data_IF_402525705213
#
_entry.id   IF_402525705213
#
_cell.length_a   1.000
_cell.length_b   1.000
_cell.length_c   1.000
_cell.angle_alpha   90.00
_cell.angle_beta   90.00
_cell.angle_gamma   90.00
#
_symmetry.space_group_name_H-M   'P 1'
#
loop_
_entity.id
_entity.type
_entity.pdbx_description
1 polymer ?
#
# COMPACT_ATOMS: atom_id res chain seq x y z
N UNK A 1 83.92 -19.82 -25.92
CA UNK A 1 82.52 -20.78 -25.59
C UNK A 1 81.63 -20.50 -25.12
N UNK A 2 80.99 -19.27 -25.10
CA UNK A 2 79.89 -18.72 -24.46
C UNK A 2 78.43 -18.26 -25.34
N UNK A 3 77.90 -19.31 -25.69
CA UNK A 3 76.53 -19.43 -26.94
C UNK A 3 75.48 -20.41 -25.65
N UNK A 4 74.67 -20.27 -25.62
CA UNK A 4 73.03 -20.81 -25.40
C UNK A 4 72.83 -21.46 -24.15
N UNK A 5 73.00 -20.10 -23.72
CA UNK A 5 71.66 -20.03 -22.03
C UNK A 5 70.63 -18.67 -22.64
N UNK A 6 70.74 -18.63 -23.83
CA UNK A 6 69.55 -17.58 -24.46
C UNK A 6 68.14 -17.80 -23.96
N UNK A 7 67.52 -17.12 -22.85
CA UNK A 7 66.58 -16.66 -23.06
C UNK A 7 64.98 -17.57 -22.88
N UNK A 8 65.26 -18.52 -21.74
CA UNK A 8 64.47 -19.49 -21.18
C UNK A 8 63.09 -18.42 -20.10
N UNK A 9 63.65 -17.33 -19.44
CA UNK A 9 63.91 -16.59 -18.41
C UNK A 9 62.41 -15.63 -18.62
N UNK A 10 62.51 -15.15 -20.57
CA UNK A 10 61.15 -14.06 -20.92
C UNK A 10 60.02 -15.32 -20.62
N UNK A 11 60.49 -16.49 -21.17
CA UNK A 11 59.06 -17.70 -21.70
C UNK A 11 58.55 -18.05 -20.19
N UNK A 12 59.37 -18.26 -19.02
CA UNK A 12 58.72 -18.45 -17.54
C UNK A 12 58.20 -17.03 -17.40
N UNK A 13 58.44 -15.73 -17.14
CA UNK A 13 57.86 -14.85 -16.90
C UNK A 13 56.51 -14.33 -17.64
N UNK A 14 56.49 -14.61 -19.07
CA UNK A 14 55.22 -14.59 -19.71
C UNK A 14 54.49 -15.72 -19.26
N UNK A 15 54.56 -17.05 -18.85
CA UNK A 15 53.62 -17.74 -17.93
C UNK A 15 53.62 -17.22 -16.44
N UNK A 16 54.46 -16.87 -16.21
CA UNK A 16 53.63 -16.07 -14.48
C UNK A 16 52.61 -14.98 -14.69
N UNK A 17 52.72 -14.05 -15.96
CA UNK A 17 52.31 -12.86 -16.23
C UNK A 17 51.03 -13.76 -17.16
N UNK A 18 50.60 -14.47 -17.43
CA UNK A 18 49.49 -15.46 -17.70
C UNK A 18 48.55 -16.07 -16.46
N UNK A 19 49.37 -16.45 -15.69
CA UNK A 19 48.85 -17.22 -14.38
C UNK A 19 48.26 -16.28 -13.29
N UNK A 20 48.83 -14.77 -13.53
CA UNK A 20 48.66 -13.68 -12.87
C UNK A 20 47.06 -12.96 -13.33
N UNK A 21 47.12 -12.48 -14.54
CA UNK A 21 46.08 -12.51 -15.35
C UNK A 21 44.70 -13.33 -15.24
N UNK A 22 44.94 -14.30 -15.08
CA UNK A 22 43.88 -15.84 -15.03
C UNK A 22 43.73 -15.89 -13.63
N UNK A 23 44.31 -15.55 -12.60
CA UNK A 23 44.07 -15.51 -11.12
C UNK A 23 42.97 -13.76 -10.85
N UNK A 24 43.61 -12.87 -11.57
CA UNK A 24 43.08 -11.70 -11.61
C UNK A 24 41.61 -12.05 -12.30
N UNK A 25 41.14 -12.21 -13.11
CA UNK A 25 40.34 -12.53 -14.03
C UNK A 25 39.01 -13.39 -12.79
N UNK A 26 39.38 -14.29 -12.28
CA UNK A 26 39.17 -15.64 -11.47
C UNK A 26 38.36 -14.40 -10.47
N UNK A 27 39.21 -13.74 -9.47
CA UNK A 27 39.21 -13.00 -8.34
C UNK A 27 38.33 -12.17 -8.64
N UNK A 28 38.02 -11.30 -9.97
CA UNK A 28 37.25 -10.52 -10.58
C UNK A 28 35.90 -11.38 -10.72
N UNK A 29 35.43 -12.55 -10.91
CA UNK A 29 34.39 -12.94 -11.31
C UNK A 29 34.04 -13.89 -9.91
N UNK A 30 35.03 -14.16 -9.08
CA UNK A 30 34.58 -14.43 -7.93
C UNK A 30 33.60 -12.88 -6.80
N UNK A 31 34.30 -11.82 -7.39
CA UNK A 31 33.89 -10.53 -6.72
C UNK A 31 32.31 -10.32 -7.35
N UNK A 32 32.17 -10.68 -8.36
CA UNK A 32 31.11 -10.08 -9.31
C UNK A 32 30.10 -11.14 -8.99
N UNK A 33 30.26 -12.73 -8.38
CA UNK A 33 29.48 -13.29 -8.22
C UNK A 33 28.82 -13.80 -6.81
N UNK A 34 30.01 -12.93 -5.71
CA UNK A 34 29.48 -12.36 -4.51
C UNK A 34 28.51 -11.52 -4.28
N UNK A 35 28.85 -9.96 -5.15
CA UNK A 35 27.78 -9.13 -5.11
C UNK A 35 26.57 -9.67 -5.84
N UNK A 36 26.06 -10.57 -6.93
CA UNK A 36 25.09 -11.50 -7.46
C UNK A 36 24.48 -12.00 -6.19
N UNK A 37 25.49 -13.29 -5.62
CA UNK A 37 24.60 -13.65 -3.97
C UNK A 37 24.08 -12.91 -2.90
N UNK A 38 24.93 -11.47 -2.63
CA UNK A 38 24.48 -10.91 -1.63
C UNK A 38 23.21 -9.91 -2.23
N UNK A 39 22.96 -9.96 -3.59
CA UNK A 39 21.50 -9.06 -4.13
C UNK A 39 20.39 -9.76 -3.84
N UNK A 40 21.02 -11.51 -4.26
CA UNK A 40 19.58 -12.49 -3.93
C UNK A 40 19.60 -12.91 -2.92
N UNK A 41 20.37 -12.60 -0.98
CA UNK A 41 20.07 -12.48 -0.31
C UNK A 41 19.19 -11.40 0.62
N UNK A 42 19.63 -10.33 -0.19
CA UNK A 42 18.89 -9.37 -0.11
C UNK A 42 17.57 -9.10 -0.57
N UNK A 43 17.23 -9.28 -1.57
CA UNK A 43 15.93 -9.95 -2.28
C UNK A 43 15.04 -10.76 -1.39
N UNK A 44 15.86 -12.09 -1.00
CA UNK A 44 15.40 -13.35 -0.02
C UNK A 44 14.26 -12.20 1.03
N UNK A 45 14.86 -12.15 2.21
CA UNK A 45 14.82 -11.62 3.35
C UNK A 45 13.66 -10.44 2.81
N UNK A 46 13.68 -9.25 1.45
CA UNK A 46 12.86 -7.88 1.29
C UNK A 46 11.15 -9.57 0.96
N UNK A 47 11.37 -10.43 0.51
CA UNK A 47 10.16 -10.68 0.12
C UNK A 47 9.94 -11.91 1.47
N UNK A 48 10.81 -12.49 2.53
CA UNK A 48 10.53 -13.26 3.66
C UNK A 48 9.78 -12.03 4.54
N UNK A 49 10.27 -10.53 4.60
CA UNK A 49 9.60 -9.04 5.50
C UNK A 49 8.29 -9.31 5.17
N UNK A 50 8.01 -9.21 3.58
CA UNK A 50 6.47 -9.19 2.73
C UNK A 50 5.62 -10.25 3.27
N UNK A 51 6.45 -11.69 3.60
CA UNK A 51 5.22 -12.83 4.00
C UNK A 51 5.05 -12.46 5.50
N UNK A 52 5.55 -12.07 5.83
CA UNK A 52 5.42 -12.13 7.06
C UNK A 52 4.37 -11.09 7.76
N UNK A 53 4.91 -9.67 6.95
CA UNK A 53 3.85 -8.17 7.00
C UNK A 53 2.51 -9.10 6.39
N UNK A 54 2.05 -9.67 5.36
CA UNK A 54 0.75 -10.02 4.74
C UNK A 54 0.35 -11.24 5.96
N UNK A 55 1.10 -12.27 6.22
CA UNK A 55 0.86 -13.09 7.48
C UNK A 55 -0.11 -12.20 8.85
N UNK A 56 0.78 -11.17 9.18
CA UNK A 56 0.34 -10.63 10.31
C UNK A 56 -1.32 -9.57 9.54
N UNK A 57 -1.07 -9.06 8.70
CA UNK A 57 -2.49 -8.96 8.06
C UNK A 57 -3.23 -9.66 8.16
N UNK A 58 -3.35 -11.18 7.45
CA UNK A 58 -4.35 -11.93 7.39
C UNK A 58 -4.52 -12.52 8.92
N UNK A 59 -3.82 -12.65 10.30
CA UNK A 59 -3.98 -12.49 11.71
C UNK A 59 -5.41 -11.63 12.05
N UNK A 60 -4.54 -10.37 11.62
CA UNK A 60 -5.38 -8.83 11.73
C UNK A 60 -7.07 -8.81 11.63
N UNK A 61 -7.03 -9.27 10.46
CA UNK A 61 -8.10 -9.06 9.58
C UNK A 61 -8.70 -10.77 10.20
N UNK A 62 -8.56 -11.55 10.14
CA UNK A 62 -9.61 -12.63 11.22
C UNK A 62 -9.62 -12.53 12.75
N UNK A 63 -9.14 -11.33 13.30
CA UNK A 63 -9.54 -11.49 14.79
C UNK A 63 -10.46 -10.05 14.63
N UNK A 64 -10.43 -9.03 13.68
CA UNK A 64 -11.57 -8.59 13.37
C UNK A 64 -12.82 -9.31 13.06
N UNK A 65 -12.58 -9.76 12.49
CA UNK A 65 -13.78 -11.16 11.63
C UNK A 65 -14.79 -11.86 12.98
N UNK A 66 -13.66 -12.50 13.81
CA UNK A 66 -14.03 -13.12 15.19
C UNK A 66 -14.79 -11.85 15.81
N UNK A 67 -14.51 -10.88 15.99
CA UNK A 67 -14.98 -9.34 16.85
C UNK A 67 -16.22 -9.09 15.96
N UNK A 68 -16.66 -9.12 15.04
CA UNK A 68 -17.55 -8.59 14.34
C UNK A 68 -18.58 -9.74 14.68
N UNK A 69 -18.46 -10.85 14.44
CA UNK A 69 -19.46 -11.89 15.04
C UNK A 69 -19.34 -12.07 16.27
N UNK A 70 -19.29 -11.36 17.36
CA UNK A 70 -19.48 -11.63 18.50
C UNK A 70 -20.12 -10.45 18.93
N UNK A 71 -20.08 -9.32 18.42
CA UNK A 71 -20.68 -7.99 18.60
C UNK A 71 -22.02 -8.49 17.50
N UNK A 72 -22.06 -8.94 16.75
CA UNK A 72 -23.44 -9.31 15.94
C UNK A 72 -24.06 -9.97 17.18
N UNK A 73 -23.90 -11.39 17.58
CA UNK A 73 -24.86 -12.17 18.76
C UNK A 73 -25.20 -11.42 19.50
N UNK A 74 -24.17 -10.28 20.04
CA UNK A 74 -24.22 -9.96 21.54
C UNK A 74 -25.93 -8.55 21.03
N UNK A 75 -25.44 -7.97 19.95
CA UNK A 75 -26.92 -7.55 19.31
C UNK A 75 -27.60 -8.40 19.23
N UNK A 76 -27.60 -9.19 18.42
CA UNK A 76 -28.81 -10.17 18.58
C UNK A 76 -29.49 -10.87 19.76
N UNK A 77 -28.51 -10.87 20.46
CA UNK A 77 -29.29 -11.29 21.90
C UNK A 77 -30.10 -9.85 23.13
N UNK A 78 -29.44 -9.10 22.55
CA UNK A 78 -30.01 -7.70 23.19
C UNK A 78 -31.65 -7.66 22.44
N UNK A 79 -31.23 -7.70 20.87
CA UNK A 79 -31.89 -7.69 20.45
C UNK A 79 -33.72 -8.56 20.74
N UNK A 80 -33.19 -9.69 21.22
CA UNK A 80 -33.90 -10.89 21.91
C UNK A 80 -34.65 -11.10 23.21
N UNK A 81 -33.67 -10.06 23.79
CA UNK A 81 -34.24 -9.17 25.21
C UNK A 81 -35.09 -8.01 25.53
N UNK A 82 -34.83 -7.45 24.39
CA UNK A 82 -35.88 -6.39 24.57
C UNK A 82 -37.32 -6.31 24.07
N UNK A 83 -37.29 -7.75 22.65
CA UNK A 83 -38.64 -8.28 22.05
C UNK A 83 -39.29 -9.11 23.49
N UNK A 84 -38.70 -9.82 24.46
CA UNK A 84 -38.92 -10.15 25.61
C UNK A 84 -40.01 -9.44 26.59
N UNK A 85 -39.18 -8.06 26.99
CA UNK A 85 -39.46 -7.28 27.48
C UNK A 85 -40.83 -6.42 27.02
N UNK A 86 -40.89 -6.09 25.94
CA UNK A 86 -42.00 -5.80 24.69
C UNK A 86 -42.95 -6.42 24.96
N UNK A 87 -42.98 -7.86 24.87
CA UNK A 87 -43.91 -8.51 25.06
C UNK A 87 -44.49 -8.38 27.10
N UNK A 88 -43.68 -8.58 27.75
CA UNK A 88 -44.21 -8.44 29.49
C UNK A 88 -44.92 -6.98 28.97
N UNK A 89 -44.57 -5.99 28.98
CA UNK A 89 -45.26 -4.70 28.46
C UNK A 89 -46.29 -5.06 28.34
N UNK A 90 -46.77 -5.45 26.64
CA UNK A 90 -47.81 -5.44 26.41
C UNK A 90 -49.14 -6.50 27.34
N UNK A 91 -48.15 -7.50 27.87
CA UNK A 91 -49.07 -8.51 28.34
C UNK A 91 -50.18 -7.83 29.80
N UNK A 92 -48.82 -7.06 30.28
CA UNK A 92 -49.12 -5.77 31.81
C UNK A 92 -50.19 -4.93 31.05
N UNK A 93 -50.08 -4.37 29.98
CA UNK A 93 -50.92 -3.32 29.33
C UNK A 93 -52.39 -3.70 29.40
N UNK A 94 -52.87 -5.20 28.38
CA UNK A 94 -53.90 -6.34 29.17
C UNK A 94 -54.39 -6.19 30.60
N UNK A 95 -53.32 -6.77 31.20
CA UNK A 95 -54.07 -7.03 32.72
C UNK A 95 -54.81 -5.60 33.18
N UNK A 96 -54.00 -4.28 33.28
CA UNK A 96 -54.50 -2.83 33.76
C UNK A 96 -55.71 -2.68 32.57
N UNK A 97 -56.18 -3.03 31.74
CA UNK A 97 -57.02 -2.36 30.71
C UNK A 97 -58.15 -3.83 31.52
N UNK A 98 -57.98 -4.83 31.84
CA UNK A 98 -59.12 -5.76 31.97
C UNK A 98 -59.13 -5.20 33.63
N UNK A 99 -58.58 -4.78 34.47
CA UNK A 99 -58.88 -4.65 35.87
C UNK A 99 -59.67 -3.32 35.51
N UNK A 100 -59.46 -2.09 34.94
CA UNK A 100 -60.10 -0.96 34.71
C UNK A 100 -61.29 -1.33 34.00
N UNK A 101 -61.75 -2.41 32.76
CA UNK A 101 -63.07 -2.75 32.39
C UNK A 101 -63.88 -3.55 34.06
N UNK A 102 -63.29 -4.25 35.02
CA UNK A 102 -63.51 -5.08 35.52
C UNK A 102 -64.35 -3.81 36.95
N UNK A 103 -63.28 -2.64 37.41
CA UNK A 103 -63.82 -1.99 38.24
C UNK A 103 -65.12 -0.69 37.77
N UNK A 104 -64.63 -0.82 36.07
CA UNK A 104 -66.17 0.12 35.55
C UNK A 104 -67.37 -0.58 35.53
N UNK A 105 -67.44 -2.11 35.68
CA UNK A 105 -68.28 -2.86 35.51
C UNK A 105 -68.92 -2.85 37.26
N UNK A 106 -67.69 -3.09 37.84
CA UNK A 106 -68.36 -3.27 39.95
C UNK A 106 -68.95 -2.27 39.75
N UNK A 107 -68.44 -1.02 39.73
CA UNK A 107 -68.95 0.41 40.12
C UNK A 107 -70.53 0.46 39.59
N UNK A 108 -70.51 0.40 38.04
CA UNK A 108 -72.09 0.20 37.71
C UNK A 108 -73.17 -0.64 38.75
N UNK A 109 -72.79 -1.77 38.88
CA UNK A 109 -73.14 -2.97 39.69
C UNK A 109 -73.55 -1.99 41.04
N UNK A 110 -72.83 -1.63 41.50
CA UNK A 110 -73.31 -1.21 42.79
C UNK A 110 -73.72 0.27 42.89
N UNK A 111 -73.93 0.81 41.69
CA UNK A 111 -74.33 1.90 41.41
C UNK A 111 -76.50 1.72 41.27
N UNK A 112 -76.51 0.52 40.67
CA UNK A 112 -77.70 0.08 40.75
C UNK A 112 -77.91 -0.58 41.91
N UNK A 113 -77.29 -1.51 42.67
CA UNK A 113 -77.94 -2.01 44.38
C UNK A 113 -78.51 -0.55 44.70
N UNK A 114 -77.65 0.04 44.75
CA UNK A 114 -77.75 1.37 45.60
C UNK A 114 -78.87 1.99 45.00
N UNK A 115 -79.78 1.93 44.69
CA UNK A 115 -80.95 2.49 43.94
C UNK A 115 -81.78 1.32 44.20
N UNK A 116 -81.82 -0.09 44.49
CA UNK A 116 -82.47 -0.61 44.56
C UNK A 116 -83.31 -1.09 46.36
N UNK A 117 -82.20 -0.28 46.52
CA UNK A 117 -82.00 -0.72 48.50
C UNK A 117 -82.78 0.68 49.03
N UNK A 118 -83.31 1.87 48.61
CA UNK A 118 -82.92 2.92 49.12
C UNK A 118 -84.74 3.13 49.15
N UNK A 119 -85.53 2.07 50.24
CA UNK A 119 -86.62 2.22 51.41
C UNK A 119 -86.24 2.77 52.44
N UNK A 120 -86.29 4.01 52.95
CA UNK A 120 -86.41 5.20 53.65
C UNK A 120 -87.71 4.33 55.14
N UNK A 121 -86.86 3.44 56.32
CA UNK A 121 -87.95 3.14 56.89
C UNK A 121 -88.03 3.94 58.11
N UNK A 122 -88.70 4.77 58.43
CA UNK A 122 -88.88 5.52 59.85
C UNK A 122 -89.65 4.63 60.73
N UNK A 123 -88.72 4.33 62.12
CA UNK A 123 -88.60 3.41 63.03
C UNK A 123 -89.05 4.84 64.23
N UNK A 124 -89.70 5.23 64.92
CA UNK A 124 -90.53 5.83 65.66
C UNK A 124 -90.15 4.89 67.43
N UNK A 125 -88.77 5.36 67.83
CA UNK A 125 -88.42 4.67 69.20
C UNK A 125 -88.40 5.52 71.03
N UNK A 126 -89.05 6.01 71.08
CA UNK A 126 -89.46 6.89 72.32
C UNK A 126 -88.98 6.23 73.71
N UNK A 127 -87.43 6.25 73.75
CA UNK A 127 -87.07 6.13 75.11
C UNK A 127 -85.97 7.11 75.37
N UNK A 128 -86.47 7.73 76.50
CA UNK A 128 -85.88 9.36 77.18
C UNK A 128 -84.31 8.54 77.46
N UNK A 129 -82.94 8.75 76.70
CA UNK A 129 -81.93 8.90 76.75
C UNK A 129 -81.64 10.84 77.07
N UNK A 130 -80.52 10.94 78.05
CA UNK A 130 -80.15 12.27 77.63
C UNK A 130 -79.61 12.38 76.55
N UNK A 131 -80.88 13.20 75.32
CA UNK A 131 -80.10 13.38 74.33
C UNK A 131 -79.33 14.62 74.16
N UNK A 132 -78.98 15.33 75.01
CA UNK A 132 -78.41 16.91 74.87
C UNK A 132 -76.88 16.52 75.28
N UNK A 133 -76.40 15.51 75.84
CA UNK A 133 -74.76 14.95 75.88
C UNK A 133 -74.58 13.97 74.91
N UNK A 134 -75.17 13.32 74.39
CA UNK A 134 -74.91 12.49 73.40
C UNK A 134 -74.94 13.40 72.24
N UNK A 135 -75.74 14.04 72.17
CA UNK A 135 -75.55 14.96 70.70
C UNK A 135 -74.58 15.90 70.57
N UNK A 136 -74.04 16.47 71.87
CA UNK A 136 -72.84 17.08 71.76
C UNK A 136 -71.48 16.38 71.74
N UNK A 137 -71.13 14.83 72.01
CA UNK A 137 -70.46 14.07 72.03
C UNK A 137 -70.32 13.57 70.47
N UNK A 138 -71.57 13.42 70.02
CA UNK A 138 -71.61 13.32 68.80
C UNK A 138 -71.06 14.08 67.67
N UNK A 139 -71.47 15.76 67.93
CA UNK A 139 -71.38 16.65 67.26
C UNK A 139 -69.67 16.44 67.72
N UNK A 140 -69.25 16.59 68.54
CA UNK A 140 -67.56 16.55 68.97
C UNK A 140 -66.55 15.70 67.69
N UNK A 141 -67.37 14.21 68.14
CA UNK A 141 -66.55 13.66 66.71
C UNK A 141 -66.73 13.53 65.85
N UNK A 142 -67.77 14.37 64.81
CA UNK A 142 -68.39 14.74 63.47
C UNK A 142 -67.12 15.82 63.27
N UNK A 143 -66.79 16.85 64.32
CA UNK A 143 -65.93 17.94 64.40
C UNK A 143 -64.61 17.01 64.24
N UNK A 144 -64.06 16.55 65.05
CA UNK A 144 -62.59 15.35 64.55
C UNK A 144 -63.08 15.16 63.30
N UNK A 145 -63.32 14.41 62.87
CA UNK A 145 -63.56 13.65 61.79
C UNK A 145 -63.40 14.04 60.32
N UNK A 146 -64.37 15.57 60.07
CA UNK A 146 -64.23 16.68 59.43
C UNK A 146 -63.06 17.54 59.58
N UNK A 147 -62.49 17.93 60.55
CA UNK A 147 -61.02 18.37 60.35
C UNK A 147 -59.78 17.45 60.32
N UNK A 148 -60.31 16.09 60.54
CA UNK A 148 -59.00 14.93 60.12
C UNK A 148 -59.11 14.45 58.51
N UNK A 149 -60.25 14.69 57.78
CA UNK A 149 -60.72 14.01 56.52
C UNK A 149 -60.14 15.74 55.93
N UNK A 150 -60.24 16.89 56.18
CA UNK A 150 -59.41 17.97 55.99
C UNK A 150 -58.31 18.11 55.80
N UNK A 151 -57.92 17.79 56.79
CA UNK A 151 -55.86 17.72 56.75
C UNK A 151 -55.53 16.58 55.92
N UNK A 152 -56.38 15.51 55.85
CA UNK A 152 -55.82 14.61 55.17
C UNK A 152 -56.16 14.63 53.74
N UNK A 153 -57.49 15.27 52.71
CA UNK A 153 -57.12 15.62 51.68
C UNK A 153 -56.01 17.50 51.47
N UNK A 154 -55.86 18.25 52.03
CA UNK A 154 -54.62 18.80 52.11
C UNK A 154 -53.31 18.19 51.67
N UNK A 155 -52.79 17.22 52.55
CA UNK A 155 -52.24 16.40 52.70
C UNK A 155 -51.89 15.71 51.48
N UNK A 156 -52.82 15.37 51.03
CA UNK A 156 -53.02 13.93 49.66
C UNK A 156 -52.63 15.38 48.61
N UNK A 157 -53.65 16.20 48.34
CA UNK A 157 -53.14 17.24 47.62
C UNK A 157 -52.00 18.20 47.40
N UNK A 158 -50.83 18.23 48.80
CA UNK A 158 -49.55 18.86 49.09
C UNK A 158 -48.66 17.44 48.25
N UNK A 159 -48.95 16.44 48.61
CA UNK A 159 -48.34 15.38 47.54
C UNK A 159 -48.22 15.19 46.55
N UNK A 160 -49.48 15.05 46.22
CA UNK A 160 -49.76 15.39 44.42
C UNK A 160 -48.99 16.62 43.85
N UNK A 161 -49.46 17.70 44.18
CA UNK A 161 -48.67 18.88 43.95
C UNK A 161 -47.58 19.22 43.74
N UNK A 162 -46.66 18.30 45.18
CA UNK A 162 -44.93 18.11 45.00
C UNK A 162 -44.37 16.65 43.90
N UNK A 163 -45.41 15.78 44.01
CA UNK A 163 -45.08 14.67 42.75
C UNK A 163 -45.03 15.14 41.68
N UNK A 164 -46.18 16.30 41.05
CA UNK A 164 -46.47 16.80 39.98
C UNK A 164 -44.97 17.81 40.10
N UNK A 165 -44.97 18.82 40.44
CA UNK A 165 -43.72 19.46 40.59
C UNK A 165 -42.43 18.78 40.14
N UNK A 166 -42.12 17.67 41.14
CA UNK A 166 -40.84 17.09 40.77
C UNK A 166 -40.61 16.26 39.17
N UNK A 167 -41.94 15.34 38.58
CA UNK A 167 -42.17 14.68 37.57
C UNK A 167 -41.84 16.48 36.56
N UNK A 168 -42.05 17.18 36.56
CA UNK A 168 -41.88 18.36 35.68
C UNK A 168 -40.58 18.91 35.86
N UNK A 169 -39.99 18.88 36.62
CA UNK A 169 -38.60 19.04 36.84
C UNK A 169 -37.86 17.75 36.38
N UNK A 170 -38.31 16.76 36.35
CA UNK A 170 -37.01 15.54 35.94
C UNK A 170 -37.43 15.51 35.01
N UNK A 171 -38.16 15.89 33.50
CA UNK A 171 -38.36 15.73 32.43
C UNK A 171 -37.73 17.22 32.20
N UNK A 172 -37.90 18.64 32.77
CA UNK A 172 -37.11 19.43 32.30
C UNK A 172 -35.99 19.27 32.07
N UNK A 173 -35.23 18.76 33.70
CA UNK A 173 -33.80 18.28 33.40
C UNK A 173 -33.75 17.37 32.41
N UNK A 174 -34.01 16.03 32.08
CA UNK A 174 -33.79 15.40 30.88
C UNK A 174 -33.83 15.55 29.61
N UNK A 175 -34.78 16.61 29.34
CA UNK A 175 -34.81 17.65 27.74
C UNK A 175 -33.48 18.51 28.13
N UNK A 176 -32.84 19.18 28.80
CA UNK A 176 -31.84 19.41 29.04
C UNK A 176 -30.41 19.00 28.58
N UNK A 177 -30.60 17.58 29.58
CA UNK A 177 -29.50 16.29 29.04
C UNK A 177 -29.43 16.04 27.75
N UNK A 178 -30.43 15.87 27.57
CA UNK A 178 -31.01 15.38 25.78
C UNK A 178 -30.30 16.51 24.83
N UNK A 179 -30.64 18.06 25.49
CA UNK A 179 -30.44 18.99 24.53
C UNK A 179 -28.78 19.18 24.23
N UNK A 180 -27.84 19.05 25.53
CA UNK A 180 -26.46 19.32 25.71
C UNK A 180 -25.95 17.79 24.67
N UNK A 181 -26.78 16.77 24.85
CA UNK A 181 -26.07 15.71 24.06
C UNK A 181 -26.31 15.87 22.60
N UNK A 182 -27.35 16.37 22.22
CA UNK A 182 -27.75 16.82 20.76
C UNK A 182 -26.26 17.91 20.33
N UNK A 183 -25.72 19.09 21.21
CA UNK A 183 -24.95 19.55 20.78
C UNK A 183 -23.52 19.30 20.43
N UNK A 184 -23.38 18.21 21.60
CA UNK A 184 -22.38 17.15 21.86
C UNK A 184 -21.92 16.40 20.47
N UNK A 185 -23.29 15.80 20.22
CA UNK A 185 -23.06 15.03 19.09
C UNK A 185 -22.62 15.77 18.08
N UNK A 186 -23.73 16.66 17.53
CA UNK A 186 -23.69 18.09 16.52
C UNK A 186 -21.64 18.48 16.28
N UNK A 187 -21.14 18.98 17.54
CA UNK A 187 -20.04 19.27 17.27
C UNK A 187 -19.10 18.27 17.06
N UNK A 188 -19.61 16.81 17.38
CA UNK A 188 -18.40 16.18 16.79
C UNK A 188 -18.54 15.49 15.54
N UNK A 189 -19.64 15.73 15.10
CA UNK A 189 -19.64 15.32 13.52
C UNK A 189 -19.13 15.83 12.63
N UNK A 190 -19.57 17.62 13.08
CA UNK A 190 -18.50 19.13 12.89
C UNK A 190 -16.98 18.52 12.68
N UNK A 191 -16.18 18.40 14.01
CA UNK A 191 -15.12 17.66 14.19
C UNK A 191 -14.91 16.71 12.81
N UNK A 192 -15.32 15.58 12.68
CA UNK A 192 -15.10 14.36 12.12
C UNK A 192 -15.50 14.89 10.93
N UNK A 193 -16.36 15.80 10.03
CA UNK A 193 -16.67 16.21 8.58
C UNK A 193 -15.41 17.05 8.84
N UNK A 194 -14.50 18.24 9.25
CA UNK A 194 -13.20 18.91 9.39
C UNK A 194 -12.27 17.68 9.22
N UNK A 195 -12.13 16.41 9.75
CA UNK A 195 -11.12 15.91 9.27
C UNK A 195 -11.20 15.02 7.87
N UNK A 196 -12.58 14.80 7.82
CA UNK A 196 -12.27 14.17 6.37
C UNK A 196 -11.59 14.81 5.64
N UNK A 197 -12.87 16.57 5.39
CA UNK A 197 -12.04 17.41 4.50
C UNK A 197 -10.66 17.66 4.20
N UNK A 198 -9.91 17.61 5.81
CA UNK A 198 -8.38 18.14 5.82
C UNK A 198 -7.64 16.33 4.92
N UNK A 199 -8.19 15.60 5.25
CA UNK A 199 -7.39 14.11 4.68
C UNK A 199 -8.13 13.58 2.99
N UNK A 200 -9.18 14.25 3.08
CA UNK A 200 -9.67 14.98 1.04
C UNK A 200 -8.88 15.46 0.65
N UNK A 201 -8.16 16.94 1.27
CA UNK A 201 -7.80 17.37 0.76
C UNK A 201 -6.01 17.05 0.65
N UNK A 202 -5.67 16.35 1.48
CA UNK A 202 -3.95 15.75 1.70
C UNK A 202 -3.67 14.69 0.73
N UNK A 203 -5.34 14.13 0.21
CA UNK A 203 -4.99 13.21 -1.07
C UNK A 203 -5.15 13.26 -1.96
N UNK A 204 -5.82 14.43 -2.60
CA UNK A 204 -5.69 15.30 -3.97
C UNK A 204 -4.32 15.84 -4.10
N UNK A 205 -3.88 16.29 -2.66
CA UNK A 205 -2.24 16.73 -2.87
C UNK A 205 -1.40 15.96 -3.10
N UNK A 206 -1.47 14.69 -2.50
CA UNK A 206 -0.61 13.65 -2.86
C UNK A 206 -0.76 12.95 -4.31
N UNK A 207 -1.77 12.79 -4.56
CA UNK A 207 -2.67 12.33 -5.99
C UNK A 207 -1.49 13.92 -7.35
N UNK A 208 -1.91 15.12 -6.70
CA UNK A 208 -1.40 15.38 -7.85
C UNK A 208 0.23 15.53 -7.65
N UNK A 209 0.58 15.42 -6.68
CA UNK A 209 2.55 15.40 -6.49
C UNK A 209 2.93 13.95 -7.06
N UNK A 210 2.23 12.81 -7.35
CA UNK A 210 2.03 11.55 -8.32
C UNK A 210 2.38 11.85 -9.18
N UNK A 211 1.06 12.71 -9.24
CA UNK A 211 1.20 12.62 -11.15
C UNK A 211 1.83 13.38 -11.76
N UNK A 212 2.79 14.33 -11.44
CA UNK A 212 3.69 15.56 -11.45
C UNK A 212 4.86 14.99 -11.55
N UNK A 213 4.99 13.55 -10.60
CA UNK A 213 6.10 12.89 -10.55
C UNK A 213 6.34 11.64 -11.84
N UNK A 214 5.18 10.97 -11.40
CA UNK A 214 5.00 10.56 -13.09
C UNK A 214 5.10 11.09 -14.40
N UNK A 215 4.82 12.27 -14.68
CA UNK A 215 5.14 13.22 -15.51
C UNK A 215 6.38 13.64 -15.64
N UNK A 216 7.23 14.14 -15.13
CA UNK A 216 8.51 14.45 -14.81
C UNK A 216 9.09 13.07 -14.88
N UNK A 217 9.12 11.98 -14.66
CA UNK A 217 9.71 10.92 -14.92
C UNK A 217 9.16 10.28 -16.12
N UNK A 218 8.15 10.09 -16.78
CA UNK A 218 8.22 10.32 -17.79
C UNK A 218 8.82 11.18 -19.42
N UNK A 219 8.89 12.50 -19.06
CA UNK A 219 9.90 13.28 -19.82
C UNK A 219 11.38 13.02 -19.45
N UNK A 220 11.89 12.55 -18.84
CA UNK A 220 13.34 11.97 -18.29
C UNK A 220 13.30 10.92 -18.97
N UNK A 221 12.70 9.73 -19.30
CA UNK A 221 12.50 8.83 -20.06
C UNK A 221 12.36 9.23 -21.37
N UNK A 222 12.00 10.02 -21.88
CA UNK A 222 11.78 10.12 -23.40
C UNK A 222 13.24 10.97 -23.96
N UNK A 223 13.42 12.03 -22.93
CA UNK A 223 14.89 12.56 -23.74
C UNK A 223 15.82 11.56 -23.47
N UNK A 224 16.27 10.54 -22.81
CA UNK A 224 17.11 9.42 -22.41
C UNK A 224 16.53 8.52 -23.63
N UNK A 225 15.43 8.00 -24.14
CA UNK A 225 14.89 7.92 -25.57
C UNK A 225 15.51 8.26 -26.56
N UNK A 226 15.79 9.66 -27.09
CA UNK A 226 15.81 10.64 -28.12
C UNK A 226 17.44 10.59 -27.98
N UNK A 227 18.28 10.60 -26.66
CA UNK A 227 19.74 10.68 -26.60
C UNK A 227 20.12 8.91 -27.24
N UNK A 228 19.39 8.14 -27.08
CA UNK A 228 19.98 6.93 -27.35
C UNK A 228 19.60 6.61 -29.07
N UNK A 229 18.75 7.16 -29.50
CA UNK A 229 18.54 7.33 -31.09
C UNK A 229 19.60 7.77 -31.42
N UNK A 230 19.72 9.08 -30.84
CA UNK A 230 20.85 10.04 -31.46
C UNK A 230 22.03 9.44 -31.71
N UNK A 231 22.41 8.61 -30.54
CA UNK A 231 24.20 8.30 -30.35
C UNK A 231 24.01 6.39 -31.71
N UNK A 232 23.01 5.94 -31.34
CA UNK A 232 22.62 4.86 -32.48
C UNK A 232 23.07 5.14 -33.68
N UNK A 233 22.42 6.50 -34.16
CA UNK A 233 22.28 7.49 -35.50
C UNK A 233 23.95 7.77 -35.93
N UNK A 234 24.44 8.43 -34.64
CA UNK A 234 26.17 8.76 -34.77
C UNK A 234 26.79 7.57 -35.30
N UNK A 235 26.22 6.64 -34.43
CA UNK A 235 27.43 5.07 -34.64
C UNK A 235 27.15 4.45 -35.57
N UNK A 236 26.09 4.72 -36.37
CA UNK A 236 26.07 3.96 -37.98
C UNK A 236 26.65 5.04 -38.31
N UNK A 237 26.33 6.42 -38.88
CA UNK A 237 27.29 7.02 -39.96
C UNK A 237 28.45 6.89 -39.38
N UNK A 238 28.97 7.09 -38.68
CA UNK A 238 30.54 6.76 -38.39
C UNK A 238 31.05 5.40 -38.24
N UNK A 239 30.08 3.93 -38.77
CA UNK A 239 30.70 3.12 -39.53
C UNK A 239 30.45 2.86 -41.08
N UNK A 240 29.62 3.76 -41.01
CA UNK A 240 29.24 4.17 -42.89
C UNK A 240 30.54 4.82 -43.17
N UNK A 241 30.89 5.64 -42.34
CA UNK A 241 32.34 6.53 -42.73
C UNK A 241 33.66 6.04 -42.74
N UNK A 242 33.46 4.60 -41.96
CA UNK A 242 34.81 4.03 -42.19
C UNK A 242 34.86 3.20 -42.61
N UNK A 243 33.17 2.73 -43.38
CA UNK A 243 33.36 1.77 -44.49
C UNK A 243 33.88 2.42 -45.96
N UNK A 244 33.60 3.90 -46.14
CA UNK A 244 33.73 4.48 -47.06
C UNK A 244 35.33 5.41 -47.07
N UNK A 245 35.63 4.80 -46.18
CA UNK A 245 37.14 5.56 -46.12
C UNK A 245 38.13 3.75 -46.44
N UNK A 246 37.72 2.83 -45.74
CA UNK A 246 38.71 1.49 -46.27
C UNK A 246 38.42 1.67 -47.73
N UNK A 247 37.38 1.98 -48.34
CA UNK A 247 37.39 1.58 -50.06
C UNK A 247 38.24 2.44 -50.41
N UNK A 248 38.28 3.52 -50.30
CA UNK A 248 38.81 4.53 -50.71
C UNK A 248 40.66 4.33 -50.36
N UNK A 249 40.91 3.90 -49.63
CA UNK A 249 41.88 3.49 -49.17
C UNK A 249 42.36 2.20 -50.23
N UNK A 250 41.56 1.19 -50.19
CA UNK A 250 41.97 0.38 -50.90
C UNK A 250 41.83 0.70 -52.66
N UNK A 251 41.04 1.57 -52.95
CA UNK A 251 41.22 1.93 -54.66
C UNK A 251 42.74 2.91 -54.42
N UNK A 252 43.83 3.62 -53.29
CA UNK A 252 44.45 3.98 -53.49
C UNK A 252 45.81 3.35 -53.55
N UNK A 253 45.48 2.11 -52.78
CA UNK A 253 46.42 1.36 -53.00
C UNK A 253 46.40 0.31 -53.98
N UNK A 254 45.31 0.35 -54.62
CA UNK A 254 45.15 -0.36 -56.79
C UNK A 254 45.97 0.76 -57.08
N UNK A 255 45.83 1.90 -57.14
CA UNK A 255 46.38 2.65 -57.85
C UNK A 255 47.95 2.88 -57.65
N UNK A 256 48.67 2.83 -56.28
CA UNK A 256 49.45 2.48 -56.20
C UNK A 256 50.37 1.46 -56.43
N UNK A 257 49.91 0.37 -56.88
CA UNK A 257 50.28 -0.75 -57.31
C UNK A 257 50.56 -0.96 -58.63
N UNK A 258 49.31 -0.48 -59.77
CA UNK A 258 49.32 -0.10 -61.03
C UNK A 258 50.46 0.86 -61.17
N UNK A 259 50.67 1.70 -60.50
CA UNK A 259 51.80 3.14 -60.27
C UNK A 259 53.15 2.17 -60.51
N UNK A 260 53.24 1.41 -59.28
CA UNK A 260 54.69 0.18 -59.25
C UNK A 260 54.82 -0.46 -60.79
N UNK A 261 53.78 -1.13 -61.04
CA UNK A 261 54.15 -1.72 -61.99
C UNK A 261 54.55 -1.08 -63.45
N UNK A 262 54.29 0.29 -63.81
CA UNK A 262 53.90 1.82 -64.63
C UNK A 262 55.96 1.65 -64.58
N UNK A 263 56.18 1.83 -63.22
CA UNK A 263 57.44 1.90 -63.02
C UNK A 263 58.46 1.44 -63.13
N UNK A 264 57.88 0.06 -62.77
CA UNK A 264 58.82 -1.34 -63.24
C UNK A 264 58.95 -1.75 -64.58
N UNK A 265 57.92 -1.17 -65.15
CA UNK A 265 57.88 -1.81 -67.12
C UNK A 265 58.82 -0.32 -67.57
N UNK A 266 58.96 1.00 -67.02
CA UNK A 266 59.41 2.27 -67.55
C UNK A 266 61.09 1.53 -67.11
N UNK A 267 61.53 1.06 -66.06
CA UNK A 267 63.14 0.78 -65.57
C UNK A 267 63.55 -0.60 -66.74
N UNK A 268 62.21 -1.55 -67.21
CA UNK A 268 62.74 -2.65 -67.79
C UNK A 268 63.71 -2.21 -69.38
N UNK A 269 62.35 -0.63 -69.54
CA UNK A 269 62.63 -0.38 -70.93
C UNK A 269 63.93 0.75 -71.26
N UNK A 270 64.23 1.04 -69.99
CA UNK A 270 65.56 2.02 -69.80
C UNK A 270 66.99 0.69 -69.44
N UNK A 271 66.78 -0.09 -69.35
CA UNK A 271 67.67 -1.31 -69.16
C UNK A 271 67.47 -1.79 -70.40
N UNK A 272 66.62 -2.34 -71.26
CA UNK A 272 66.74 -2.16 -72.64
C UNK A 272 67.46 -1.62 -73.47
N UNK A 273 67.27 -0.42 -73.51
CA UNK A 273 68.15 0.71 -74.45
C UNK A 273 69.55 0.59 -73.81
N UNK A 274 69.94 0.61 -72.45
CA UNK A 274 71.49 0.46 -71.84
C UNK A 274 71.70 -0.98 -72.87
N UNK A 275 71.14 -1.65 -72.61
CA UNK A 275 71.59 -2.99 -72.91
C UNK A 275 72.13 -3.03 -74.87
N UNK A 276 71.14 -2.25 -75.47
CA UNK A 276 71.23 -1.72 -76.80
C UNK A 276 72.77 -0.49 -77.04
N UNK A 277 72.69 -0.12 -76.16
CA UNK A 277 73.93 1.05 -76.18
C UNK A 277 75.39 0.75 -75.20
N UNK A 278 75.56 -0.35 -74.71
CA UNK A 278 76.29 -0.91 -74.24
C UNK A 278 77.51 -1.84 -74.78
N UNK A 279 76.80 -2.29 -75.90
CA UNK A 279 77.02 -3.06 -76.63
C UNK A 279 77.46 -4.35 -76.16
N UNK A 280 76.95 -5.23 -75.38
CA UNK A 280 76.52 -6.48 -75.02
C UNK A 280 75.77 -7.05 -76.02
N UNK A 281 75.50 -7.07 -77.22
CA UNK A 281 74.50 -8.46 -77.94
C UNK A 281 74.57 -9.90 -77.33
N UNK A 282 73.63 -9.96 -76.47
CA UNK A 282 73.08 -11.78 -76.59
C UNK A 282 71.44 -12.34 -77.02
N UNK A 283 71.57 -11.73 -78.19
CA UNK A 283 70.25 -12.44 -78.59
C UNK A 283 70.15 -13.60 -78.11
N UNK A 284 68.87 -14.22 -77.63
CA UNK A 284 68.42 -15.87 -77.74
C UNK A 284 66.82 -15.60 -77.42
N UNK A 285 66.46 -15.27 -78.75
CA UNK A 285 64.70 -15.43 -78.47
C UNK A 285 64.46 -17.35 -78.89
N UNK A 286 64.11 -17.62 -77.50
CA UNK A 286 63.82 -18.65 -77.90
C UNK A 286 62.00 -18.99 -78.43
N UNK A 287 61.00 -18.97 -78.96
CA UNK A 287 60.07 -19.59 -79.25
C UNK A 287 60.01 -20.42 -79.16
N UNK A 288 58.91 -21.57 -78.28
CA UNK A 288 58.85 -22.88 -79.06
C UNK A 288 56.68 -22.72 -78.71
N UNK A 289 56.69 -22.94 -79.84
CA UNK A 289 55.26 -23.05 -80.29
C UNK A 289 55.01 -24.84 -79.46
N UNK A 290 54.47 -25.03 -78.13
CA UNK A 290 53.43 -26.20 -77.84
C UNK A 290 51.74 -26.09 -78.23
N UNK A 291 51.09 -26.50 -79.62
CA UNK A 291 50.14 -26.20 -79.39
C UNK A 291 49.03 -28.03 -79.10
N UNK A 292 48.21 -28.21 -78.75
CA UNK A 292 46.79 -28.71 -78.15
C UNK A 292 46.14 -28.43 -77.51
N UNK A 293 45.11 -27.88 -77.19
CA UNK A 293 43.90 -28.63 -78.33
C UNK A 293 42.23 -28.94 -77.80
N UNK A 294 41.47 -28.69 -78.14
CA UNK A 294 40.45 -28.26 -77.84
C UNK A 294 39.69 -29.64 -76.85
N UNK A 295 38.80 -29.32 -75.85
CA UNK A 295 37.53 -29.48 -75.69
C UNK A 295 36.85 -28.38 -74.48
N UNK A 296 35.67 -28.32 -73.85
CA UNK A 296 34.55 -28.85 -74.69
C UNK A 296 33.52 -28.27 -73.23
N UNK A 297 32.97 -27.36 -73.09
CA UNK A 297 31.72 -27.26 -72.60
C UNK A 297 31.06 -28.43 -71.44
N UNK A 298 30.56 -27.49 -70.08
CA UNK A 298 29.89 -28.36 -69.31
C UNK A 298 29.38 -27.59 -68.44
N UNK A 299 27.96 -27.02 -67.85
CA UNK A 299 27.48 -26.26 -67.48
C UNK A 299 27.16 -27.44 -65.95
N UNK A 300 26.71 -26.68 -65.04
CA UNK A 300 25.52 -26.91 -63.82
C UNK A 300 25.83 -28.05 -63.23
N UNK A 301 26.12 -28.11 -61.65
CA UNK A 301 25.79 -29.14 -60.75
C UNK A 301 25.77 -29.13 -59.43
N UNK A 302 24.68 -28.91 -58.65
CA UNK A 302 24.30 -29.01 -57.51
C UNK A 302 25.09 -30.04 -56.85
N UNK A 303 25.26 -29.62 -55.81
CA UNK A 303 25.47 -30.79 -54.46
C UNK A 303 25.76 -29.72 -53.02
N UNK A 304 25.32 -29.68 -52.62
CA UNK A 304 24.58 -29.95 -51.11
C UNK A 304 25.93 -30.88 -50.67
N UNK A 305 26.34 -30.62 -49.11
CA UNK A 305 27.11 -31.43 -48.63
C UNK A 305 26.97 -30.02 -47.31
N UNK A 306 26.65 -30.11 -46.27
CA UNK A 306 27.23 -30.36 -44.94
C UNK A 306 27.46 -28.89 -43.76
N UNK A 307 26.18 -28.11 -43.10
CA UNK A 307 26.06 -27.56 -42.06
C UNK A 307 27.11 -28.31 -41.15
N UNK A 308 28.00 -27.35 -40.37
CA UNK A 308 27.98 -27.64 -38.84
C UNK A 308 28.30 -25.88 -38.29
N UNK A 309 27.08 -25.28 -37.73
CA UNK A 309 27.17 -24.57 -36.96
C UNK A 309 28.08 -24.82 -35.64
N UNK A 310 29.24 -23.63 -35.79
CA UNK A 310 29.37 -23.25 -34.52
C UNK A 310 29.05 -22.58 -33.47
N UNK A 311 28.41 -22.70 -32.60
CA UNK A 311 27.90 -20.86 -32.04
C UNK A 311 29.24 -20.88 -30.75
N UNK A 312 29.83 -20.24 -30.83
CA UNK A 312 30.58 -20.31 -29.57
C UNK A 312 30.34 -18.42 -29.51
N UNK A 313 29.81 -17.93 -28.27
CA UNK A 313 29.50 -16.80 -27.44
C UNK A 313 31.20 -16.67 -27.00
N UNK A 314 31.59 -15.32 -27.18
CA UNK A 314 32.64 -14.72 -26.38
C UNK A 314 32.61 -13.66 -26.38
N UNK A 315 32.12 -12.49 -24.85
CA UNK A 315 32.14 -11.40 -24.82
C UNK A 315 33.87 -11.27 -24.49
N UNK A 316 34.25 -10.19 -24.52
CA UNK A 316 35.34 -9.56 -24.05
C UNK A 316 35.61 -8.21 -24.60
N UNK A 317 35.82 -7.62 -23.68
CA UNK A 317 35.75 -6.22 -23.24
C UNK A 317 37.24 -6.00 -23.30
N UNK A 318 37.59 -4.47 -24.05
CA UNK A 318 38.87 -4.07 -24.25
C UNK A 318 38.80 -2.69 -23.46
N UNK A 319 40.08 -2.78 -22.61
CA UNK A 319 39.92 -1.29 -21.78
C UNK A 319 41.36 -0.67 -22.85
N UNK A 320 41.24 0.65 -22.93
CA UNK A 320 41.99 1.45 -23.39
C UNK A 320 41.68 2.99 -22.78
N UNK A 321 42.66 3.88 -23.04
CA UNK A 321 42.81 4.69 -21.54
C UNK A 321 42.43 6.66 -21.88
N UNK A 322 41.95 6.52 -20.68
CA UNK A 322 42.56 8.49 -20.18
C UNK A 322 41.74 9.43 -20.73
N UNK A 323 41.33 10.75 -20.24
CA UNK A 323 41.49 11.97 -19.41
C UNK A 323 40.26 12.97 -20.08
N UNK A 324 40.07 13.48 -19.02
CA UNK A 324 39.62 15.18 -19.19
C UNK A 324 38.25 15.22 -18.03
N UNK A 325 39.00 15.12 -16.52
CA UNK A 325 38.73 16.75 -15.65
C UNK A 325 37.39 17.16 -15.63
N UNK A 326 36.74 17.32 -14.59
CA UNK A 326 35.92 18.67 -14.52
C UNK A 326 35.76 18.04 -12.69
N UNK A 327 36.66 19.33 -12.00
CA UNK A 327 36.40 19.68 -11.10
C UNK A 327 35.37 19.86 -9.43
N UNK A 328 35.72 19.57 -8.42
CA UNK A 328 34.61 19.27 -7.33
C UNK A 328 33.92 20.93 -6.85
N UNK A 329 32.71 20.55 -6.21
CA UNK A 329 32.24 21.75 -5.60
C UNK A 329 31.74 21.12 -4.45
N UNK A 330 32.02 21.35 -3.31
CA UNK A 330 31.58 20.63 -1.98
C UNK A 330 30.35 21.57 -1.49
N UNK A 331 29.27 20.44 -0.48
CA UNK A 331 28.49 21.48 0.08
C UNK A 331 27.74 20.20 0.73
N UNK A 332 28.13 20.08 2.37
CA UNK A 332 27.92 19.27 3.52
C UNK A 332 26.21 19.40 3.52
N UNK A 333 26.32 18.19 3.99
CA UNK A 333 24.58 18.02 4.94
C UNK A 333 24.98 18.16 6.40
N UNK A 334 24.25 18.78 7.04
CA UNK A 334 23.87 19.35 8.24
C UNK A 334 22.86 18.00 8.91
N UNK A 335 23.91 17.62 10.21
CA UNK A 335 23.48 16.96 10.66
C UNK A 335 22.58 17.65 11.80
N UNK A 336 20.48 16.80 11.73
CA UNK A 336 19.88 17.66 12.73
C UNK A 336 19.13 16.35 13.12
N UNK A 337 19.45 16.02 14.85
CA UNK A 337 19.15 15.28 15.79
C UNK A 337 17.73 15.90 16.24
N UNK A 338 17.05 14.84 15.97
CA UNK A 338 15.22 15.17 16.89
C UNK A 338 14.89 14.08 17.71
N UNK A 339 15.18 13.86 18.93
CA UNK A 339 14.55 12.51 19.99
C UNK A 339 13.25 12.44 19.96
N UNK A 340 13.06 11.54 19.77
CA UNK A 340 11.48 10.84 20.12
C UNK A 340 11.49 10.59 21.41
N UNK A 341 10.56 11.50 21.99
CA UNK A 341 9.99 11.28 23.82
C UNK A 341 8.96 10.23 23.44
N UNK A 342 9.67 8.85 24.18
CA UNK A 342 8.53 7.42 24.12
C UNK A 342 7.88 8.23 25.88
N UNK A 343 6.54 8.54 25.65
CA UNK A 343 5.71 8.91 27.06
C UNK A 343 4.90 7.52 27.36
N UNK A 344 5.56 6.64 27.88
CA UNK A 344 4.30 5.68 28.36
C UNK A 344 3.19 5.77 29.21
N UNK A 345 1.94 5.73 29.12
CA UNK A 345 0.58 6.00 29.77
C UNK A 345 0.06 4.81 30.37
N UNK A 346 0.60 4.16 31.29
CA UNK A 346 -0.46 2.82 32.06
C UNK A 346 -1.44 3.84 32.86
N UNK A 347 -2.75 3.18 32.37
CA UNK A 347 -3.88 3.30 32.78
C UNK A 347 -4.29 1.93 34.10
N UNK A 348 -4.12 2.64 35.14
CA UNK A 348 -4.04 1.74 36.03
C UNK A 348 -5.87 1.73 36.59
N UNK A 349 -6.53 0.74 36.72
CA UNK A 349 -8.17 0.86 36.89
C UNK A 349 -7.96 -0.09 38.37
N UNK A 350 -8.50 0.66 39.04
CA UNK A 350 -8.67 0.06 40.66
C UNK A 350 -9.84 -0.77 40.43
N UNK A 351 -10.13 -1.59 40.43
CA UNK A 351 -11.81 -2.65 40.85
C UNK A 351 -11.94 -2.49 42.42
N UNK A 352 -12.53 -1.85 42.96
CA UNK A 352 -13.29 -2.17 44.18
C UNK A 352 -14.38 -3.07 43.98
N UNK A 353 -14.14 -4.57 44.87
CA UNK A 353 -14.71 -5.42 45.27
C UNK A 353 -15.49 -5.76 45.95
N UNK A 354 -17.00 -5.01 46.50
CA UNK A 354 -17.61 -5.47 47.53
C UNK A 354 -18.46 -6.46 47.45
N UNK A 355 -17.82 -7.36 48.23
CA UNK A 355 -18.40 -8.42 49.16
C UNK A 355 -19.74 -8.22 50.04
N UNK A 356 -20.96 -8.16 49.08
CA UNK A 356 -22.12 -8.56 50.01
C UNK A 356 -21.77 -9.72 50.80
N UNK A 357 -22.27 -10.11 52.38
CA UNK A 357 -22.30 -10.60 53.44
C UNK A 357 -23.34 -10.92 53.21
N UNK A 358 -23.36 -12.37 53.08
CA UNK A 358 -25.11 -13.60 53.57
C UNK A 358 -25.18 -13.36 54.65
N UNK A 359 -26.39 -13.10 55.50
CA UNK A 359 -26.78 -13.71 56.68
C UNK A 359 -28.38 -14.55 56.56
#
# INVERSE_FOLDING_TARGET
MGGRLQDLEPVFEDYIARLRRQLEKLLGEHGALALELKTCQEQEEDYKTKYEQETNKHATAENDLVVFKKVRKDVDNEYMSKVELQGRVDTLQETINFLKRLYEEDSNHFRTDVNDTSVVVSMDNNRYLDLGSIISDVRAQYEIITQKSKAEAEAMYQTKYQELRMSAEKHGDSMRDTKIQITELTRAIQKLQNQIENVKKQNAAIQSAITDAEHRGEQAIKDAQVKVVDLEGALKKAKQDMASLLRDYQELISTKLALDVEIATYRRLLEGEERRMSGEYIDDVSISMVGGGTTGSGGCGNSEFGCSSVVVGGSHFVKGPGSGSISASDSGFSKSSSGSVTGTILKKTTMSTLKTITY
#
